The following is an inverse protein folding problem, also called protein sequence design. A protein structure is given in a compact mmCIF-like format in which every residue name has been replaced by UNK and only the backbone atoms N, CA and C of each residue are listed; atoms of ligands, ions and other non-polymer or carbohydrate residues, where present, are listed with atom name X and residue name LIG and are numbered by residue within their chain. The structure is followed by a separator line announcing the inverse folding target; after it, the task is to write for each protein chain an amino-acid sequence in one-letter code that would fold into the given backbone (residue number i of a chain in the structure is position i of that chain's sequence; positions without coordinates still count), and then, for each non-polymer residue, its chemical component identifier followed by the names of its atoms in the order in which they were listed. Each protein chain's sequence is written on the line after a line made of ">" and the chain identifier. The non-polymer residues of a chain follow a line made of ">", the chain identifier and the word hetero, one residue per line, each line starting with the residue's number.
data_IF_883516558953
#
_entry.id   IF_883516558953
#
_cell.length_a   1.000
_cell.length_b   1.000
_cell.length_c   1.000
_cell.angle_alpha   90.00
_cell.angle_beta   90.00
_cell.angle_gamma   90.00
#
_symmetry.space_group_name_H-M   'P 1'
#
loop_
_entity.id
_entity.type
_entity.pdbx_description
1 polymer ?
#
# COMPACT_ATOMS: atom_id res chain seq x y z
N UNK A 1 4.74 -16.22 -40.81
CA UNK A 1 5.07 -15.24 -39.83
C UNK A 1 4.88 -15.22 -38.60
N UNK A 2 5.93 -14.98 -37.56
CA UNK A 2 6.21 -14.42 -35.96
C UNK A 2 6.18 -13.25 -35.64
N UNK A 3 5.18 -13.54 -34.74
CA UNK A 3 4.56 -12.02 -34.34
C UNK A 3 6.00 -11.59 -33.68
N UNK A 4 6.58 -10.39 -33.60
CA UNK A 4 7.38 -9.69 -32.88
C UNK A 4 7.19 -9.59 -31.09
N UNK A 5 8.24 -10.40 -30.90
CA UNK A 5 8.04 -10.26 -29.33
C UNK A 5 8.90 -8.78 -28.81
N UNK A 6 7.83 -8.08 -28.91
CA UNK A 6 8.60 -6.69 -28.18
C UNK A 6 7.94 -6.68 -26.26
N UNK A 7 8.47 -7.26 -26.04
CA UNK A 7 9.14 -7.33 -24.67
C UNK A 7 10.07 -6.56 -24.13
N UNK A 8 10.17 -5.29 -24.14
CA UNK A 8 11.23 -4.59 -23.52
C UNK A 8 11.78 -5.20 -22.35
N UNK A 9 13.02 -5.56 -22.55
CA UNK A 9 13.20 -6.71 -21.08
C UNK A 9 13.55 -5.84 -19.94
N UNK A 10 13.04 -6.19 -18.60
CA UNK A 10 13.31 -5.17 -17.44
C UNK A 10 14.78 -4.62 -17.62
N UNK A 11 15.06 -3.32 -17.52
CA UNK A 11 16.05 -3.33 -16.53
C UNK A 11 16.29 -2.45 -15.09
N UNK A 12 17.24 -3.07 -14.86
CA UNK A 12 16.92 -1.96 -12.80
C UNK A 12 17.52 -0.53 -13.35
N UNK A 13 18.41 -0.51 -14.02
CA UNK A 13 19.54 0.80 -14.38
C UNK A 13 17.51 1.74 -14.26
N UNK A 14 16.53 1.64 -15.41
CA UNK A 14 15.46 2.49 -15.50
C UNK A 14 14.98 2.64 -13.85
N UNK A 15 14.72 1.93 -12.80
CA UNK A 15 14.29 1.69 -11.47
C UNK A 15 15.23 1.66 -10.34
N UNK A 16 15.93 2.38 -10.29
CA UNK A 16 17.28 2.91 -9.07
C UNK A 16 16.46 2.68 -7.80
N UNK A 17 15.54 3.04 -7.33
CA UNK A 17 14.66 2.62 -6.11
C UNK A 17 13.88 1.37 -6.15
N UNK A 18 13.57 0.93 -5.76
CA UNK A 18 12.94 -0.22 -5.17
C UNK A 18 12.08 -0.38 -4.19
N UNK A 19 10.29 -0.70 -4.02
CA UNK A 19 9.87 -0.15 -2.76
C UNK A 19 8.97 -1.67 -2.56
N UNK A 20 9.21 -2.25 -1.46
CA UNK A 20 8.59 -3.35 -1.17
C UNK A 20 7.46 -2.77 -0.52
N UNK A 21 6.00 -3.62 -0.60
CA UNK A 21 4.79 -3.26 -0.06
C UNK A 21 4.13 -4.43 0.74
N UNK A 22 3.89 -4.29 1.69
CA UNK A 22 3.14 -4.93 2.89
C UNK A 22 1.68 -4.51 2.69
N UNK A 23 0.89 -4.47 1.72
CA UNK A 23 -0.51 -4.25 2.22
C UNK A 23 -0.87 -5.62 2.79
N UNK A 24 -1.30 -5.29 4.77
CA UNK A 24 -1.84 -6.26 5.34
C UNK A 24 -3.92 -5.65 5.03
N UNK A 25 -4.01 -6.79 5.98
CA UNK A 25 -5.14 -6.65 6.46
C UNK A 25 -5.49 -5.72 7.48
N UNK A 26 -4.84 -5.92 8.91
CA UNK A 26 -4.87 -4.80 9.81
C UNK A 26 -3.76 -3.81 10.01
N UNK A 27 -2.10 -4.20 9.37
CA UNK A 27 -1.44 -2.71 9.56
C UNK A 27 -0.66 -3.40 8.08
N UNK A 28 -0.29 -2.16 6.88
CA UNK A 28 0.63 -2.11 6.44
C UNK A 28 2.18 -1.30 6.18
N UNK A 29 3.18 -1.75 6.16
CA UNK A 29 4.23 -1.42 5.94
C UNK A 29 5.40 -1.57 4.70
N UNK A 30 6.28 -0.82 4.31
CA UNK A 30 7.16 -0.91 3.30
C UNK A 30 8.26 -0.44 3.81
N UNK A 31 9.10 -1.21 2.84
CA UNK A 31 10.72 -0.92 2.70
C UNK A 31 11.34 -0.70 1.60
N UNK A 32 12.13 -0.42 1.09
CA UNK A 32 13.10 0.12 -0.07
C UNK A 32 14.52 -0.22 -0.14
N UNK A 33 15.21 -0.52 -1.20
CA UNK A 33 16.46 -0.62 -1.43
C UNK A 33 16.42 0.15 -3.17
N UNK A 34 17.70 0.28 -2.77
CA UNK A 34 18.62 0.71 -4.10
C UNK A 34 19.14 -0.22 -5.08
N UNK A 35 19.00 -0.25 -6.18
CA UNK A 35 19.41 -1.33 -7.16
C UNK A 35 20.80 -1.70 -7.44
N UNK A 36 21.76 -0.63 -6.85
CA UNK A 36 23.15 -0.41 -6.81
C UNK A 36 23.28 -0.55 -5.23
N UNK A 37 22.92 -1.24 -4.19
CA UNK A 37 22.94 -1.53 -3.38
C UNK A 37 21.47 -2.96 -2.48
N UNK A 38 22.53 -3.81 -1.61
CA UNK A 38 22.12 -5.18 -1.18
C UNK A 38 21.09 -4.74 0.18
N UNK A 39 21.36 -3.45 0.84
CA UNK A 39 20.90 -3.13 1.89
C UNK A 39 19.14 -3.03 1.33
N UNK A 40 18.28 -3.20 2.55
CA UNK A 40 16.97 -2.90 2.70
C UNK A 40 16.65 -2.27 3.98
N UNK A 41 15.71 -1.33 3.51
CA UNK A 41 15.37 -0.22 4.51
C UNK A 41 14.36 -0.01 4.64
N UNK A 42 13.69 -0.32 6.17
CA UNK A 42 12.54 -0.05 6.54
C UNK A 42 11.65 1.43 6.86
N UNK A 43 10.81 1.76 6.08
CA UNK A 43 9.74 2.78 6.41
C UNK A 43 9.19 2.61 7.64
N UNK A 44 10.01 3.33 9.05
CA UNK A 44 9.16 3.43 10.18
C UNK A 44 8.55 4.37 10.74
N UNK A 45 8.84 5.52 10.18
CA UNK A 45 8.31 6.71 10.58
C UNK A 45 6.53 7.16 9.90
N UNK A 46 5.84 7.04 10.27
CA UNK A 46 4.41 7.13 10.15
C UNK A 46 3.88 8.43 10.63
N UNK A 47 2.62 8.86 9.90
CA UNK A 47 1.87 10.20 10.24
C UNK A 47 1.47 9.87 11.49
N UNK A 48 1.29 10.71 12.51
CA UNK A 48 0.83 10.86 13.28
C UNK A 48 1.02 9.44 14.30
N UNK A 49 2.06 8.57 14.55
CA UNK A 49 2.10 7.83 15.40
C UNK A 49 2.44 8.25 16.58
N UNK A 50 2.50 7.15 17.19
CA UNK A 50 2.70 7.59 18.80
C UNK A 50 4.17 7.46 19.24
N UNK A 51 4.55 7.47 20.35
CA UNK A 51 6.09 7.15 20.82
C UNK A 51 6.35 5.82 20.71
N UNK A 52 5.05 5.04 20.33
CA UNK A 52 5.43 3.70 20.12
C UNK A 52 5.67 3.27 18.78
N UNK A 53 7.05 2.93 18.65
CA UNK A 53 7.44 2.88 17.36
C UNK A 53 7.59 1.55 16.29
N UNK A 54 6.59 1.46 15.70
CA UNK A 54 5.82 0.16 15.62
C UNK A 54 6.13 0.27 13.40
N UNK A 55 7.05 -0.59 13.03
CA UNK A 55 7.39 -0.63 11.57
C UNK A 55 6.42 -0.89 10.50
N UNK A 56 5.26 -0.27 10.96
CA UNK A 56 3.79 -0.34 10.03
C UNK A 56 3.00 0.34 10.35
N UNK A 57 2.14 1.41 9.70
CA UNK A 57 0.72 1.80 9.92
C UNK A 57 -0.46 1.11 9.90
N UNK A 58 -1.81 1.47 10.89
CA UNK A 58 -2.87 0.33 10.67
C UNK A 58 -3.49 0.45 9.04
N UNK A 59 -3.86 -0.55 8.87
CA UNK A 59 -4.57 -0.47 7.32
C UNK A 59 -6.27 -0.65 7.90
N UNK A 60 -6.52 1.07 7.95
CA UNK A 60 -7.90 2.04 8.10
C UNK A 60 -7.86 3.09 7.37
N UNK A 61 -8.73 3.56 6.87
CA UNK A 61 -9.36 4.26 6.30
C UNK A 61 -10.42 5.49 7.00
N UNK A 62 -10.47 6.48 7.05
CA UNK A 62 -11.33 7.58 7.89
C UNK A 62 -12.37 8.03 6.65
N UNK A 63 -13.50 8.27 6.84
CA UNK A 63 -13.89 8.88 5.88
C UNK A 63 -15.36 9.99 6.73
N UNK A 64 -15.71 11.15 5.65
CA UNK A 64 -16.86 11.54 6.24
C UNK A 64 -18.27 10.76 6.08
N UNK A 65 -19.14 10.55 6.77
CA UNK A 65 -20.58 10.36 6.26
C UNK A 65 -21.43 10.58 5.45
N UNK A 66 -21.45 9.42 4.21
CA UNK A 66 -22.20 10.34 3.38
C UNK A 66 -21.22 11.22 2.33
N UNK A 67 -19.73 10.63 1.93
CA UNK A 67 -19.12 11.37 1.20
C UNK A 67 -18.30 10.31 1.20
N UNK A 68 -17.99 10.14 0.01
CA UNK A 68 -16.34 9.54 -0.46
C UNK A 68 -15.06 10.15 0.35
N UNK A 69 -15.25 11.41 0.77
CA UNK A 69 -14.03 12.14 1.60
C UNK A 69 -12.89 11.28 2.29
N UNK A 70 -12.20 10.84 1.36
CA UNK A 70 -11.12 10.32 2.95
C UNK A 70 -10.46 11.59 3.47
N UNK A 71 -10.90 11.64 5.02
CA UNK A 71 -10.43 12.56 5.63
C UNK A 71 -9.19 12.15 6.17
N UNK A 72 -8.86 10.75 7.00
CA UNK A 72 -7.46 10.28 7.38
C UNK A 72 -7.28 8.83 7.13
N UNK A 73 -5.81 8.57 7.42
CA UNK A 73 -5.46 6.99 7.12
C UNK A 73 -4.83 6.63 8.63
N UNK A 74 -4.79 5.37 8.55
CA UNK A 74 -3.70 4.88 9.59
C UNK A 74 -3.58 4.89 10.89
N UNK A 75 -2.49 5.32 11.49
CA UNK A 75 -2.84 6.22 12.89
C UNK A 75 -3.56 7.58 12.60
N UNK A 76 -3.00 8.17 11.89
CA UNK A 76 -4.88 9.46 11.64
C UNK A 76 -5.94 8.67 11.62
N UNK A 77 -6.51 8.47 11.03
CA UNK A 77 -7.43 7.38 11.02
C UNK A 77 -8.02 6.75 12.37
N UNK A 78 -7.16 6.15 12.89
CA UNK A 78 -7.44 5.67 14.31
C UNK A 78 -7.12 6.66 15.20
N UNK A 79 -6.61 7.67 15.13
CA UNK A 79 -6.66 8.84 16.44
C UNK A 79 -7.63 9.52 16.26
N UNK A 80 -8.58 9.65 14.81
CA UNK A 80 -9.26 10.58 14.82
C UNK A 80 -10.89 10.19 14.97
N UNK A 81 -10.83 8.68 14.78
CA UNK A 81 -11.84 7.49 15.83
C UNK A 81 -12.40 7.95 16.97
N UNK A 82 -10.97 8.01 17.81
CA UNK A 82 -11.09 7.64 19.19
C UNK A 82 -11.88 9.46 19.46
N UNK A 83 -11.86 10.28 19.16
CA UNK A 83 -12.20 11.44 19.48
C UNK A 83 -13.45 11.67 19.69
N UNK A 84 -14.29 12.07 20.73
CA UNK A 84 -15.56 12.40 21.08
C UNK A 84 -16.41 13.19 20.10
N UNK A 85 -17.57 12.61 19.26
CA UNK A 85 -18.36 13.81 18.07
C UNK A 85 -18.18 13.00 16.75
N UNK A 86 -17.63 12.02 16.86
CA UNK A 86 -17.43 11.21 15.48
C UNK A 86 -18.71 10.20 15.08
N UNK A 87 -20.00 10.85 15.24
CA UNK A 87 -21.28 10.62 14.20
C UNK A 87 -20.92 10.59 12.82
N UNK A 88 -20.70 12.19 12.44
CA UNK A 88 -20.91 12.32 11.20
C UNK A 88 -19.24 12.05 10.32
N UNK A 89 -18.86 10.61 10.77
CA UNK A 89 -17.57 10.14 10.21
C UNK A 89 -17.62 8.03 10.26
N UNK A 90 -17.35 7.76 9.21
CA UNK A 90 -17.31 6.62 8.95
C UNK A 90 -15.35 5.91 9.12
N UNK A 91 -15.06 4.99 10.22
CA UNK A 91 -13.91 4.28 10.23
C UNK A 91 -14.04 2.63 9.41
N UNK A 92 -12.98 2.86 8.59
CA UNK A 92 -13.13 1.69 7.98
C UNK A 92 -12.04 1.11 8.02
N UNK A 93 -12.14 -0.34 8.16
CA UNK A 93 -11.02 -1.28 8.67
C UNK A 93 -11.37 -2.75 7.75
N UNK A 94 -10.01 -3.56 7.43
CA UNK A 94 -9.93 -5.15 7.13
C UNK A 94 -10.78 -5.12 5.90
N UNK A 95 -10.65 -4.33 4.92
CA UNK A 95 -11.15 -3.21 3.48
C UNK A 95 -10.37 -4.24 2.48
N UNK A 96 -9.53 -5.09 2.99
CA UNK A 96 -9.06 -5.81 2.20
C UNK A 96 -9.45 -7.07 1.85
N UNK A 97 -10.79 -7.36 3.08
CA UNK A 97 -11.13 -8.80 2.72
C UNK A 97 -11.68 -9.25 1.25
N UNK A 98 -12.77 -8.08 1.50
CA UNK A 98 -13.61 -7.42 0.56
C UNK A 98 -12.52 -7.97 -1.35
N UNK A 99 -11.73 -8.03 -1.15
CA UNK A 99 -10.98 -8.92 -2.19
C UNK A 99 -11.06 -10.32 -2.67
N UNK A 100 -11.80 -10.76 -1.02
CA UNK A 100 -11.78 -12.47 -1.60
C UNK A 100 -13.65 -12.52 -1.57
N UNK A 101 -13.91 -13.22 -3.03
CA UNK A 101 -14.99 -13.30 -3.25
C UNK A 101 -16.08 -14.42 -2.64
N UNK A 102 -14.90 -15.52 -1.64
CA UNK A 102 -15.50 -16.39 -0.72
C UNK A 102 -16.73 -15.46 0.55
N UNK A 103 -15.68 -14.18 0.69
CA UNK A 103 -16.48 -13.92 2.15
C UNK A 103 -17.86 -13.37 1.86
N UNK A 104 -18.62 -13.45 2.52
CA UNK A 104 -20.09 -12.56 2.35
C UNK A 104 -19.91 -11.31 3.07
N UNK A 105 -19.51 -10.31 2.74
CA UNK A 105 -19.56 -9.11 3.51
C UNK A 105 -20.42 -8.32 3.23
N UNK A 106 -20.78 -7.24 4.26
CA UNK A 106 -21.68 -6.60 4.51
C UNK A 106 -21.48 -5.20 3.21
N UNK A 107 -22.32 -4.64 2.36
CA UNK A 107 -21.67 -3.72 1.63
C UNK A 107 -20.86 -2.12 2.32
N UNK A 108 -20.24 -1.90 1.39
CA UNK A 108 -19.45 -0.82 2.66
C UNK A 108 -20.17 0.73 2.21
N UNK A 109 -20.47 1.72 3.39
CA UNK A 109 -20.60 2.72 3.63
C UNK A 109 -20.60 3.75 2.71
N UNK A 110 -21.22 4.73 2.58
CA UNK A 110 -21.45 5.68 1.52
C UNK A 110 -21.21 5.15 0.35
N UNK A 111 -21.62 4.30 -0.18
CA UNK A 111 -21.76 3.76 -1.48
C UNK A 111 -19.80 3.59 -2.09
N UNK A 112 -19.20 3.56 -1.47
CA UNK A 112 -18.02 3.08 -1.80
C UNK A 112 -18.05 2.04 -2.55
N UNK A 113 -17.19 1.45 -3.15
CA UNK A 113 -16.59 0.33 -3.23
C UNK A 113 -15.33 0.05 -3.09
N UNK A 114 -14.69 -1.11 -2.84
CA UNK A 114 -13.33 -1.82 -2.19
C UNK A 114 -12.51 -1.35 -3.04
N UNK A 115 -12.33 -1.15 -4.57
CA UNK A 115 -11.45 -0.43 -5.30
C UNK A 115 -11.01 1.02 -4.81
N UNK A 116 -12.38 1.67 -4.69
CA UNK A 116 -11.79 3.24 -4.19
C UNK A 116 -11.23 3.33 -2.70
N UNK A 117 -11.90 2.42 -1.71
CA UNK A 117 -11.14 2.12 -0.26
C UNK A 117 -9.86 2.11 -0.12
N UNK A 118 -9.65 1.22 -1.26
CA UNK A 118 -8.07 0.80 -1.34
C UNK A 118 -7.39 1.47 -2.27
N UNK A 119 -7.54 2.09 -3.10
CA UNK A 119 -7.12 3.04 -4.10
C UNK A 119 -6.81 4.65 -3.37
N UNK A 120 -7.69 5.07 -2.68
CA UNK A 120 -7.64 6.31 -1.38
C UNK A 120 -6.64 5.52 -0.36
N UNK A 121 -6.49 4.80 0.02
CA UNK A 121 -5.42 3.92 1.11
C UNK A 121 -3.75 3.83 0.59
N UNK A 122 -4.16 3.77 -0.42
CA UNK A 122 -2.61 3.02 -1.08
C UNK A 122 -2.05 4.47 -1.47
N UNK A 123 -2.87 5.38 -2.62
CA UNK A 123 -2.64 6.76 -3.00
C UNK A 123 -1.70 7.64 -1.66
N UNK A 124 -2.60 7.62 0.00
CA UNK A 124 -2.29 8.28 1.02
C UNK A 124 -0.78 7.58 1.52
N UNK A 125 -0.99 6.26 1.17
CA UNK A 125 0.29 5.68 1.73
C UNK A 125 1.67 6.02 0.93
N UNK A 126 0.98 5.78 -0.26
CA UNK A 126 2.14 6.18 -1.50
C UNK A 126 3.18 7.80 -1.65
N UNK A 127 2.11 8.87 -1.19
CA UNK A 127 2.52 10.01 -0.87
C UNK A 127 3.14 9.83 0.02
N UNK A 128 2.81 9.34 1.44
CA UNK A 128 4.11 9.61 2.60
C UNK A 128 4.95 8.68 2.52
N UNK A 129 5.16 7.87 1.68
CA UNK A 129 6.60 7.21 1.18
C UNK A 129 7.50 7.68 0.36
N UNK A 130 6.94 8.16 -0.58
CA UNK A 130 7.52 9.44 -1.33
C UNK A 130 8.04 10.16 -0.66
N UNK A 131 7.46 11.23 0.25
CA UNK A 131 8.13 12.08 1.20
C UNK A 131 8.93 11.52 1.95
N UNK A 132 8.87 10.60 2.42
CA UNK A 132 9.95 10.06 3.47
C UNK A 132 11.27 9.63 2.76
N UNK A 133 10.96 9.37 1.31
CA UNK A 133 12.52 8.65 0.86
C UNK A 133 13.15 10.20 -0.27
N UNK A 134 12.29 11.26 -0.47
CA UNK A 134 12.62 12.25 -0.42
C UNK A 134 13.29 13.26 0.54
N UNK A 135 13.04 12.49 1.89
CA UNK A 135 14.18 13.39 3.07
C UNK A 135 15.71 12.56 2.72
N UNK A 136 15.96 11.23 2.54
CA UNK A 136 16.84 10.81 2.60
C UNK A 136 17.99 10.77 1.35
N UNK A 137 18.53 10.07 0.85
CA UNK A 137 19.07 9.78 -0.54
C UNK A 137 18.75 9.38 -1.36
N UNK A 138 18.04 8.63 -1.22
CA UNK A 138 16.92 8.59 -2.49
C UNK A 138 15.78 9.83 -3.26
N UNK A 139 16.25 10.92 -2.62
CA UNK A 139 15.15 12.34 -2.88
C UNK A 139 16.56 12.92 -4.01
N UNK A 140 17.37 11.86 -4.42
CA UNK A 140 18.04 12.27 -5.66
C UNK A 140 18.00 12.03 -7.11
N UNK A 141 16.66 11.01 -6.73
CA UNK A 141 15.98 10.29 -7.91
C UNK A 141 14.45 10.78 -8.42
N UNK A 142 14.26 10.98 -9.77
CA UNK A 142 13.09 11.08 -10.03
C UNK A 142 11.60 10.04 -9.05
N UNK A 143 10.98 10.41 -8.78
CA UNK A 143 9.87 9.60 -8.49
C UNK A 143 9.60 8.59 -9.12
N UNK A 144 9.11 8.44 -10.55
CA UNK A 144 8.21 8.56 -11.99
C UNK A 144 9.02 6.90 -11.74
N UNK A 145 10.66 6.99 -11.08
CA UNK A 145 11.17 6.01 -11.55
C UNK A 145 11.34 4.85 -10.30
N UNK A 146 10.73 5.09 -9.15
CA UNK A 146 10.25 4.46 -7.98
C UNK A 146 9.85 3.51 -8.81
N UNK A 147 9.86 1.84 -8.10
CA UNK A 147 9.01 0.90 -8.60
C UNK A 147 8.12 -0.06 -7.95
N UNK A 148 7.22 -0.27 -7.16
CA UNK A 148 6.38 -0.78 -6.10
C UNK A 148 6.22 -2.42 -6.26
N UNK A 149 6.66 -3.06 -5.45
CA UNK A 149 7.00 -4.82 -5.68
C UNK A 149 5.67 -4.50 -4.30
N UNK A 150 4.31 -5.29 -4.30
CA UNK A 150 3.39 -5.97 -3.37
C UNK A 150 3.66 -6.95 -2.66
N UNK A 151 4.00 -7.94 -1.66
CA UNK A 151 3.62 -8.86 -0.94
C UNK A 151 2.30 -9.19 -0.92
N UNK A 152 1.59 -10.13 -1.16
CA UNK A 152 0.32 -10.29 -1.23
C UNK A 152 0.46 -12.46 0.01
N UNK A 153 -0.27 -12.14 0.70
CA UNK A 153 -0.27 -13.49 1.53
C UNK A 153 -1.92 -13.67 0.32
N UNK A 154 -2.12 -15.10 -0.05
CA UNK A 154 -2.76 -15.51 -0.67
C UNK A 154 -4.26 -15.13 -0.95
N UNK A 155 -4.63 -14.74 -2.11
CA UNK A 155 -5.80 -14.41 -2.17
C UNK A 155 -6.44 -14.06 -3.88
N UNK A 156 -5.52 -13.11 -4.47
CA UNK A 156 -5.48 -12.66 -5.27
C UNK A 156 -5.47 -12.99 -6.71
N UNK A 157 -6.18 -13.45 -7.59
CA UNK A 157 -5.97 -13.69 -9.06
C UNK A 157 -5.16 -12.88 -9.73
N UNK A 158 -4.07 -12.81 -10.68
CA UNK A 158 -3.14 -11.75 -11.23
C UNK A 158 -3.70 -12.49 -12.62
N UNK A 159 -3.79 -11.27 -13.45
CA UNK A 159 -4.15 -11.09 -14.99
C UNK A 159 -3.00 -11.80 -15.59
N UNK A 160 -1.30 -11.86 -15.51
CA UNK A 160 -0.51 -11.93 -16.23
C UNK A 160 0.32 -13.02 -15.59
N UNK A 161 0.28 -13.96 -15.24
CA UNK A 161 0.77 -15.47 -14.88
C UNK A 161 1.97 -15.28 -14.22
N UNK A 162 2.92 -14.55 -13.58
CA UNK A 162 4.29 -14.71 -13.28
C UNK A 162 4.26 -14.83 -11.71
N UNK A 163 4.06 -15.17 -11.10
CA UNK A 163 4.36 -15.51 -9.63
C UNK A 163 5.93 -15.93 -9.07
N UNK A 164 6.14 -14.82 -8.31
CA UNK A 164 7.98 -15.12 -7.62
C UNK A 164 7.32 -15.52 -6.45
N UNK A 165 7.56 -16.71 -5.45
CA UNK A 165 7.18 -17.26 -4.52
C UNK A 165 8.58 -16.90 -3.06
N UNK A 166 8.05 -16.41 -2.32
CA UNK A 166 9.09 -16.32 -1.21
C UNK A 166 9.18 -17.65 -0.55
N UNK A 167 10.28 -17.84 0.20
CA UNK A 167 10.13 -19.08 1.42
C UNK A 167 9.25 -19.48 2.09
N UNK A 168 8.47 -18.03 2.27
CA UNK A 168 7.41 -18.08 3.40
C UNK A 168 5.93 -18.43 2.57
N UNK A 169 6.09 -18.70 1.18
CA UNK A 169 4.41 -18.85 0.73
C UNK A 169 4.03 -17.58 0.46
N UNK A 170 4.45 -16.63 0.42
CA UNK A 170 4.02 -15.14 0.03
C UNK A 170 3.94 -15.04 -1.83
N UNK A 171 3.76 -14.47 -2.49
CA UNK A 171 3.37 -14.18 -3.63
C UNK A 171 3.94 -12.89 -4.05
N UNK A 172 4.68 -12.39 -4.81
CA UNK A 172 5.54 -10.68 -4.75
C UNK A 172 5.21 -10.50 -6.27
N UNK A 173 4.24 -9.50 -6.19
CA UNK A 173 4.04 -9.08 -7.33
C UNK A 173 4.70 -7.84 -8.07
N UNK A 174 5.09 -7.03 -9.18
CA UNK A 174 5.94 -6.07 -9.26
C UNK A 174 4.83 -5.18 -10.22
N UNK A 175 4.09 -3.81 -9.00
CA UNK A 175 3.33 -3.33 -9.89
C UNK A 175 3.82 -2.33 -10.94
#
# INVERSE_FOLDING_TARGET
>A
MAAPANSSAFNLADYPVIIGIDFGTTFSGCCYAFTQNEEVIDITKWPKQNNNVYPKTPTLAYYKRGSKDLVDWGHGARRAAFKPNTQDHVLLSKFKLYLDENLQLEPLPNNLNVVEVIGDYLRAFHSHVTTELQKGFAGNYDPTKFRYVSISRRGGVGVDGENWRDDGGGVIRLL
#
